data_IF_462768302534
#
_entry.id   IF_462768302534
#
_cell.length_a   1.000
_cell.length_b   1.000
_cell.length_c   1.000
_cell.angle_alpha   90.00
_cell.angle_beta   90.00
_cell.angle_gamma   90.00
#
_symmetry.space_group_name_H-M   'P 1'
#
loop_
_entity.id
_entity.type
_entity.pdbx_description
1 polymer ?
#
# COMPACT_ATOMS: atom_id res chain seq x y z
N UNK A 1 15.77 -33.77 12.05
CA UNK A 1 15.08 -33.20 10.76
C UNK A 1 15.86 -31.86 10.70
N UNK A 2 16.91 -31.89 9.72
CA UNK A 2 17.85 -30.57 9.27
C UNK A 2 16.68 -30.15 8.16
N UNK A 3 16.88 -28.80 7.75
CA UNK A 3 16.22 -28.41 6.68
C UNK A 3 17.78 -27.95 6.20
N UNK A 4 17.74 -27.32 4.82
CA UNK A 4 18.64 -27.23 4.08
C UNK A 4 19.06 -26.04 3.78
N UNK A 5 20.00 -24.65 3.45
CA UNK A 5 20.25 -23.99 3.12
C UNK A 5 19.63 -23.97 2.08
N UNK A 6 18.91 -23.21 1.61
CA UNK A 6 18.15 -22.99 0.04
C UNK A 6 16.71 -22.91 -0.25
N UNK A 7 16.64 -21.81 0.66
CA UNK A 7 15.47 -20.65 0.26
C UNK A 7 15.98 -19.76 -0.59
N UNK A 8 16.18 -20.09 -1.08
CA UNK A 8 16.32 -18.99 -2.42
C UNK A 8 14.51 -18.58 -2.84
N UNK A 9 14.71 -17.64 -2.61
CA UNK A 9 13.37 -16.12 -3.07
C UNK A 9 13.34 -16.65 -4.04
N UNK A 10 12.53 -17.40 -4.39
CA UNK A 10 11.99 -17.61 -5.85
C UNK A 10 11.58 -16.17 -6.59
N UNK A 11 12.33 -15.68 -7.43
CA UNK A 11 12.00 -14.65 -8.15
C UNK A 11 10.57 -15.03 -9.55
N UNK A 12 10.23 -15.16 -8.76
CA UNK A 12 8.62 -15.71 -9.47
C UNK A 12 8.06 -14.57 -9.54
N UNK A 13 8.60 -14.00 -10.04
CA UNK A 13 8.07 -11.74 -10.46
C UNK A 13 7.74 -11.65 -11.98
N UNK A 14 7.40 -13.01 -12.41
CA UNK A 14 7.06 -13.43 -14.35
C UNK A 14 5.41 -13.51 -14.06
N UNK A 15 4.52 -13.17 -12.78
CA UNK A 15 3.05 -12.98 -13.03
C UNK A 15 2.68 -11.77 -12.06
N UNK A 16 3.24 -10.66 -12.86
CA UNK A 16 2.76 -9.42 -12.16
C UNK A 16 1.61 -8.78 -12.88
N UNK A 17 1.64 -9.49 -14.72
CA UNK A 17 0.87 -8.45 -15.38
C UNK A 17 -0.47 -8.66 -15.65
N UNK A 18 -1.00 -9.58 -14.94
CA UNK A 18 -2.46 -10.27 -14.95
C UNK A 18 -2.70 -10.55 -13.56
N UNK A 19 -2.62 -9.70 -12.86
CA UNK A 19 -2.58 -9.79 -11.42
C UNK A 19 -3.91 -8.70 -11.35
N UNK A 20 -5.43 -9.37 -10.68
CA UNK A 20 -6.33 -8.41 -11.33
C UNK A 20 -6.17 -7.23 -9.87
N UNK A 21 -6.34 -5.51 -10.15
CA UNK A 21 -6.42 -4.70 -9.27
C UNK A 21 -6.72 -5.15 -7.89
N UNK A 22 -6.04 -4.77 -7.11
CA UNK A 22 -5.77 -5.26 -5.69
C UNK A 22 -7.55 -4.44 -5.25
N UNK A 23 -8.74 -5.31 -5.30
CA UNK A 23 -10.01 -4.64 -4.45
C UNK A 23 -9.60 -3.66 -3.59
N UNK A 24 -10.52 -2.45 -4.03
CA UNK A 24 -10.34 -1.25 -3.47
C UNK A 24 -10.73 -1.61 -2.19
N UNK A 25 -10.07 -1.09 -0.52
CA UNK A 25 -10.75 -1.65 1.04
C UNK A 25 -12.54 -1.07 0.78
N UNK A 26 -13.20 -1.74 1.42
CA UNK A 26 -14.50 -1.17 1.78
C UNK A 26 -14.06 0.08 2.83
N UNK A 27 -14.80 1.44 2.34
CA UNK A 27 -14.96 2.28 3.46
C UNK A 27 -14.86 2.10 4.83
N UNK A 28 -14.03 2.66 5.78
CA UNK A 28 -13.69 2.30 6.90
C UNK A 28 -14.85 2.83 7.84
N UNK A 29 -15.28 3.80 7.20
CA UNK A 29 -16.12 5.05 8.05
C UNK A 29 -15.66 6.39 8.85
N UNK A 30 -14.65 6.23 8.62
CA UNK A 30 -13.76 7.32 9.84
C UNK A 30 -13.21 8.11 7.99
N UNK A 31 -13.97 9.46 7.94
CA UNK A 31 -13.81 10.53 6.58
C UNK A 31 -12.13 10.40 6.57
N UNK A 32 -11.02 10.51 7.13
CA UNK A 32 -9.77 10.47 6.96
C UNK A 32 -9.02 9.72 7.10
N UNK A 33 -9.58 8.55 7.06
CA UNK A 33 -8.93 7.34 6.61
C UNK A 33 -9.27 6.99 5.17
N UNK A 34 -10.05 6.81 4.89
CA UNK A 34 -10.78 7.11 3.85
C UNK A 34 -10.42 8.41 2.56
N UNK A 35 -10.17 9.37 2.95
CA UNK A 35 -9.48 10.18 2.44
C UNK A 35 -7.86 9.94 1.97
N UNK A 36 -7.09 9.16 3.07
CA UNK A 36 -5.79 8.89 2.65
C UNK A 36 -5.89 7.51 1.60
N UNK A 37 -7.10 6.79 1.75
CA UNK A 37 -7.09 5.24 0.97
C UNK A 37 -7.27 5.60 -0.36
N UNK A 38 -7.87 6.87 -0.88
CA UNK A 38 -8.33 7.65 -2.12
C UNK A 38 -6.59 8.24 -2.57
N UNK A 39 -6.02 9.07 -1.34
CA UNK A 39 -4.63 9.29 -2.01
C UNK A 39 -3.54 8.61 -2.59
N UNK A 40 -3.87 7.21 -2.09
CA UNK A 40 -2.85 6.04 -1.93
C UNK A 40 -3.40 5.59 -3.05
N UNK A 41 -4.97 5.73 -3.62
CA UNK A 41 -4.81 4.76 -4.66
C UNK A 41 -4.71 5.30 -5.86
N UNK A 42 -4.73 7.28 -5.81
CA UNK A 42 -4.46 7.63 -6.89
C UNK A 42 -2.81 8.01 -7.37
N UNK A 43 -1.67 7.31 -6.95
CA UNK A 43 -0.49 7.03 -6.88
C UNK A 43 -0.17 6.76 -7.79
N UNK A 44 -0.57 5.57 -8.72
CA UNK A 44 -0.03 5.55 -9.72
C UNK A 44 -0.28 6.31 -11.13
N UNK A 45 -1.33 7.48 -11.01
CA UNK A 45 -1.24 8.51 -11.86
C UNK A 45 -0.41 10.04 -11.68
N UNK A 46 0.36 9.48 -10.86
CA UNK A 46 1.21 10.60 -10.40
C UNK A 46 2.44 10.21 -10.87
N UNK A 47 3.51 11.49 -10.92
CA UNK A 47 4.94 11.15 -11.59
C UNK A 47 5.86 10.42 -10.04
N UNK A 48 6.71 9.62 -10.33
CA UNK A 48 7.18 8.68 -9.11
C UNK A 48 7.97 9.38 -7.91
N UNK A 49 8.44 10.86 -8.71
CA UNK A 49 9.11 11.37 -7.70
C UNK A 49 8.30 12.43 -6.50
N UNK A 50 6.66 12.68 -6.66
CA UNK A 50 5.42 12.75 -6.04
C UNK A 50 5.43 11.31 -5.09
N UNK A 51 5.34 10.23 -4.85
CA UNK A 51 5.44 9.21 -4.71
C UNK A 51 5.30 9.15 -3.02
N UNK A 52 6.53 9.28 -2.99
CA UNK A 52 7.30 9.55 -1.19
C UNK A 52 6.39 10.63 -0.57
N UNK A 53 6.12 12.14 -1.22
CA UNK A 53 5.68 12.57 -0.43
C UNK A 53 4.02 12.70 -0.03
N UNK A 54 3.68 11.68 -0.91
CA UNK A 54 1.78 11.67 -0.97
C UNK A 54 2.16 10.40 0.44
N UNK A 55 2.77 9.42 0.29
CA UNK A 55 3.04 8.21 1.10
C UNK A 55 3.18 8.80 2.48
N UNK A 56 4.12 9.96 2.84
CA UNK A 56 4.26 10.46 4.11
C UNK A 56 3.66 11.35 4.31
N UNK A 57 2.43 11.99 4.11
CA UNK A 57 1.57 12.93 4.17
C UNK A 57 0.34 11.93 4.77
N UNK A 58 0.08 11.20 3.81
CA UNK A 58 -1.06 9.37 4.02
C UNK A 58 -0.79 9.05 5.82
N UNK A 59 0.88 8.88 5.59
CA UNK A 59 1.16 8.24 7.02
C UNK A 59 0.98 9.15 7.81
N UNK A 60 1.53 10.26 8.26
CA UNK A 60 1.04 11.26 8.78
C UNK A 60 -0.51 11.14 9.20
N UNK A 61 -1.42 11.31 8.53
CA UNK A 61 -2.76 11.82 8.36
C UNK A 61 -3.26 10.40 9.30
N UNK A 62 -3.00 9.41 8.67
CA UNK A 62 -3.39 7.52 9.51
C UNK A 62 -2.90 7.83 11.03
N UNK A 63 -1.51 7.89 11.61
CA UNK A 63 -1.39 8.60 12.88
C UNK A 63 -2.18 9.33 13.22
N UNK A 64 -2.39 10.26 13.11
CA UNK A 64 -3.20 11.28 14.29
C UNK A 64 -4.23 10.75 13.82
N UNK A 65 -5.21 10.15 12.90
CA UNK A 65 -6.69 9.52 13.14
C UNK A 65 -6.20 8.54 14.02
N UNK A 66 -5.57 7.64 13.93
CA UNK A 66 -5.28 6.45 14.86
C UNK A 66 -5.52 6.72 16.33
N UNK A 67 -4.22 8.13 16.34
CA UNK A 67 -4.26 8.44 17.74
C UNK A 67 -4.80 9.24 18.83
N UNK A 68 -5.94 9.50 18.28
CA UNK A 68 -7.41 10.52 18.35
C UNK A 68 -8.60 9.12 18.66
N UNK A 69 -8.61 7.88 18.90
CA UNK A 69 -9.65 6.76 18.46
C UNK A 69 -9.57 6.44 19.74
#
# INVERSE_FOLDING_TARGET
MSVQPGDEWSDDTGLLDDEPPFPRPEPSGDARVDAVIEAVAGLDDRPLEEHVAVLEAAHGELRRALDTA
#
